data_IF_607936877405
#
_entry.id   IF_607936877405
#
_cell.length_a   1.000
_cell.length_b   1.000
_cell.length_c   1.000
_cell.angle_alpha   90.00
_cell.angle_beta   90.00
_cell.angle_gamma   90.00
#
_symmetry.space_group_name_H-M   'P 1'
#
loop_
_entity.id
_entity.type
_entity.pdbx_description
1 polymer ?
#
# COMPACT_ATOMS: atom_id res chain seq x y z
N UNK A 1 16.35 1.52 -12.75
CA UNK A 1 15.74 2.82 -12.45
C UNK A 1 14.17 2.60 -12.53
N UNK A 2 13.60 2.29 -11.47
CA UNK A 2 12.01 1.90 -11.28
C UNK A 2 11.31 3.41 -10.71
N UNK A 3 9.96 2.98 -10.98
CA UNK A 3 9.04 4.04 -10.38
C UNK A 3 8.23 3.48 -9.39
N UNK A 4 8.36 4.21 -8.15
CA UNK A 4 7.88 3.43 -6.98
C UNK A 4 7.25 4.50 -6.33
N UNK A 5 5.62 4.06 -6.21
CA UNK A 5 4.64 4.31 -5.30
C UNK A 5 4.49 4.25 -3.99
N UNK A 6 4.42 4.80 -2.74
CA UNK A 6 3.92 4.44 -1.61
C UNK A 6 2.78 5.05 -1.38
N UNK A 7 2.19 4.16 -0.92
CA UNK A 7 0.67 4.43 -0.55
C UNK A 7 0.43 4.12 0.62
N UNK A 8 0.43 5.29 1.92
CA UNK A 8 -0.20 5.67 2.67
C UNK A 8 -1.52 5.28 2.92
N UNK A 9 -1.77 4.38 4.06
CA UNK A 9 -2.97 4.47 4.53
C UNK A 9 -3.34 4.56 5.87
N UNK A 10 -2.11 5.48 6.60
CA UNK A 10 -2.39 5.74 7.89
C UNK A 10 -3.35 7.49 7.89
N UNK A 11 -4.64 7.47 8.77
CA UNK A 11 -4.76 9.15 9.05
C UNK A 11 -4.05 9.70 10.32
N UNK A 12 -2.93 8.79 10.97
CA UNK A 12 -1.67 9.86 11.84
C UNK A 12 -0.74 10.37 10.95
N UNK A 13 -0.81 11.43 10.98
CA UNK A 13 0.19 12.59 10.33
C UNK A 13 1.71 12.07 11.40
N UNK A 14 2.77 11.61 10.39
CA UNK A 14 4.00 11.46 10.53
C UNK A 14 4.20 10.09 12.37
N UNK A 15 3.24 9.24 11.63
CA UNK A 15 2.81 7.82 12.81
C UNK A 15 3.77 7.09 12.14
N UNK A 16 3.63 5.88 12.41
CA UNK A 16 4.41 4.91 12.53
C UNK A 16 4.93 3.98 10.97
N UNK A 17 3.53 4.05 10.39
CA UNK A 17 3.64 3.57 9.45
C UNK A 17 3.98 4.68 7.87
N UNK A 18 4.13 5.88 8.20
CA UNK A 18 4.87 6.71 7.62
C UNK A 18 6.36 6.64 7.71
N UNK A 19 6.96 6.37 9.13
CA UNK A 19 8.16 6.21 9.34
C UNK A 19 8.54 4.88 8.50
N UNK A 20 7.68 3.84 8.69
CA UNK A 20 8.17 2.57 7.67
C UNK A 20 8.56 2.90 6.28
N UNK A 21 7.37 3.89 5.45
CA UNK A 21 7.84 4.07 4.14
C UNK A 21 8.31 5.21 4.30
N UNK A 22 9.25 6.03 4.88
CA UNK A 22 10.21 7.35 4.53
C UNK A 22 11.63 6.11 4.65
N UNK A 23 11.25 5.38 5.80
CA UNK A 23 12.59 4.17 5.72
C UNK A 23 12.90 3.54 4.27
N UNK A 24 11.33 3.00 3.98
CA UNK A 24 11.67 2.31 2.22
C UNK A 24 11.99 3.52 1.51
N UNK A 25 11.52 4.76 1.21
CA UNK A 25 11.87 5.37 0.19
C UNK A 25 12.93 6.09 0.23
N UNK A 26 13.87 5.98 1.88
CA UNK A 26 15.37 6.24 1.40
C UNK A 26 16.05 5.10 1.16
N UNK A 27 15.65 4.20 1.00
CA UNK A 27 16.39 2.97 0.68
C UNK A 27 16.25 2.95 -0.81
N UNK A 28 14.98 3.15 -1.26
CA UNK A 28 14.66 3.14 -3.13
C UNK A 28 14.99 4.46 -3.97
N UNK A 29 15.50 5.44 -3.43
CA UNK A 29 16.45 6.29 -4.06
C UNK A 29 17.21 6.36 -3.69
N UNK A 30 18.76 5.83 -2.65
CA UNK A 30 19.84 5.54 -2.35
C UNK A 30 19.72 4.67 -3.64
N UNK A 31 18.86 3.52 -3.56
CA UNK A 31 19.18 2.47 -5.45
C UNK A 31 18.87 3.35 -6.57
N UNK A 32 18.95 4.57 -6.83
CA UNK A 32 18.42 5.32 -7.95
C UNK A 32 16.74 4.98 -8.61
N UNK A 33 16.05 4.81 -7.59
CA UNK A 33 14.65 4.62 -8.25
C UNK A 33 14.03 6.30 -7.96
N UNK A 34 12.89 6.47 -8.94
CA UNK A 34 11.81 7.58 -8.63
C UNK A 34 11.16 7.28 -7.56
N UNK A 35 10.90 7.86 -6.65
CA UNK A 35 9.46 7.37 -5.55
C UNK A 35 8.66 8.55 -5.22
N UNK A 36 7.49 8.51 -5.22
CA UNK A 36 6.35 9.54 -4.87
C UNK A 36 5.21 8.72 -3.77
N UNK A 37 5.11 9.85 -2.94
CA UNK A 37 4.42 8.68 -1.85
C UNK A 37 2.73 9.87 -1.96
N UNK A 38 1.97 8.48 -1.82
CA UNK A 38 0.46 9.27 -1.38
C UNK A 38 0.12 8.81 -0.11
N UNK A 39 -0.95 9.81 0.65
CA UNK A 39 -1.77 9.25 1.88
C UNK A 39 -3.06 9.25 1.56
N UNK A 40 -3.49 7.98 1.80
CA UNK A 40 -5.27 7.91 1.46
C UNK A 40 -5.56 7.51 2.69
N UNK A 41 -5.22 8.13 3.60
CA UNK A 41 -6.06 8.11 4.84
C UNK A 41 -6.63 9.50 4.71
N UNK A 42 -6.07 10.32 4.26
CA UNK A 42 -6.93 11.74 4.20
C UNK A 42 -8.26 12.01 3.37
N UNK A 43 -7.82 10.57 2.29
CA UNK A 43 -8.19 10.98 0.85
C UNK A 43 -9.95 10.38 1.03
N UNK A 44 -11.09 11.39 0.23
CA UNK A 44 -11.83 11.16 0.18
C UNK A 44 -12.37 10.33 -0.77
N UNK A 45 -12.09 8.83 -0.76
CA UNK A 45 -12.45 7.82 -1.01
C UNK A 45 -13.35 7.06 -0.88
N UNK A 46 -14.40 7.01 -1.43
CA UNK A 46 -15.96 5.70 -1.62
C UNK A 46 -15.41 4.15 -1.48
N UNK A 47 -15.75 3.17 -0.98
CA UNK A 47 -15.70 2.17 -1.35
C UNK A 47 -16.34 1.58 -2.76
N UNK A 48 -16.37 0.54 -2.88
CA UNK A 48 -16.41 -0.22 -4.35
C UNK A 48 -18.11 -0.15 -4.49
N UNK A 49 -18.97 0.30 -4.92
CA UNK A 49 -20.30 -0.02 -5.01
C UNK A 49 -20.64 -1.34 -6.24
N UNK A 50 -19.84 -2.20 -6.10
CA UNK A 50 -19.70 -3.34 -7.50
C UNK A 50 -21.21 -2.92 -8.40
N UNK A 51 -20.96 -1.51 -9.03
CA UNK A 51 -21.98 -0.83 -10.29
C UNK A 51 -21.51 -1.52 -11.19
N UNK A 52 -20.67 -2.53 -11.82
CA UNK A 52 -20.10 -2.94 -12.65
C UNK A 52 -19.75 -2.03 -13.93
N UNK A 53 -19.99 -0.60 -14.23
CA UNK A 53 -19.57 0.28 -14.65
C UNK A 53 -18.15 0.02 -15.54
N UNK A 54 -17.36 -0.35 -14.87
CA UNK A 54 -16.31 -0.78 -15.11
C UNK A 54 -15.50 -1.27 -16.57
N UNK A 55 -16.32 -2.40 -16.69
CA UNK A 55 -16.07 -3.27 -17.56
C UNK A 55 -17.09 -3.17 -18.53
N UNK A 56 -18.20 -1.79 -18.83
CA UNK A 56 -18.50 -1.32 -19.85
C UNK A 56 -17.60 -0.03 -20.56
N UNK A 57 -16.74 0.20 -20.08
CA UNK A 57 -16.27 1.33 -20.25
C UNK A 57 -14.68 1.43 -20.22
N UNK A 58 -14.30 0.05 -20.34
CA UNK A 58 -12.76 0.02 -20.48
C UNK A 58 -12.26 0.34 -19.05
N UNK A 59 -12.59 0.04 -18.06
CA UNK A 59 -11.80 0.34 -16.48
C UNK A 59 -12.06 1.42 -16.08
N UNK A 60 -12.77 2.31 -16.54
CA UNK A 60 -12.76 3.46 -16.02
C UNK A 60 -13.70 3.33 -14.49
N UNK A 61 -13.97 3.95 -13.32
CA UNK A 61 -14.56 3.50 -12.48
C UNK A 61 -15.53 4.82 -12.47
N UNK A 62 -17.21 4.80 -12.09
CA UNK A 62 -17.78 5.72 -12.47
C UNK A 62 -18.06 6.53 -10.98
N UNK A 63 -17.17 6.31 -9.94
CA UNK A 63 -17.72 6.97 -8.74
C UNK A 63 -16.43 8.11 -8.90
N UNK A 64 -16.72 9.46 -8.91
CA UNK A 64 -16.15 10.89 -8.79
C UNK A 64 -15.61 11.32 -7.45
N UNK A 65 -14.87 10.67 -7.09
CA UNK A 65 -14.07 10.88 -5.81
C UNK A 65 -12.46 11.41 -6.12
N UNK A 66 -11.72 11.00 -5.17
CA UNK A 66 -10.29 11.18 -4.60
C UNK A 66 -9.86 10.24 -5.20
N UNK A 67 -10.15 9.00 -5.91
CA UNK A 67 -9.62 7.91 -6.46
C UNK A 67 -8.99 8.08 -7.76
N UNK A 68 -9.65 9.46 -8.70
CA UNK A 68 -9.73 9.34 -10.27
C UNK A 68 -8.15 9.90 -10.17
N UNK A 69 -7.44 10.87 -9.81
CA UNK A 69 -6.39 10.77 -9.85
C UNK A 69 -5.34 9.82 -9.65
N UNK A 70 -5.65 9.36 -8.14
CA UNK A 70 -4.61 7.77 -8.25
C UNK A 70 -4.39 6.58 -8.81
N UNK A 71 -5.59 6.64 -9.86
CA UNK A 71 -5.28 5.81 -10.83
C UNK A 71 -4.26 5.91 -11.59
N UNK A 72 -3.56 7.08 -12.06
CA UNK A 72 -2.85 7.49 -12.94
C UNK A 72 -1.31 7.29 -12.17
N UNK A 73 -1.40 7.82 -10.80
CA UNK A 73 -0.31 7.65 -10.10
C UNK A 73 0.52 6.29 -9.78
N UNK A 74 -0.58 5.24 -9.49
CA UNK A 74 -0.80 3.18 -9.65
C UNK A 74 -0.18 3.28 -11.36
N UNK A 75 -0.93 3.47 -12.82
CA UNK A 75 -0.81 3.09 -13.73
C UNK A 75 1.18 3.55 -13.78
N UNK A 76 1.49 4.65 -13.29
CA UNK A 76 2.82 5.29 -13.55
C UNK A 76 3.90 3.96 -12.44
N UNK A 77 3.94 3.65 -11.48
CA UNK A 77 4.58 2.89 -10.75
C UNK A 77 4.92 1.55 -11.78
N UNK A 78 5.88 1.04 -11.42
CA UNK A 78 6.51 -0.30 -11.44
C UNK A 78 6.22 -1.21 -10.58
N UNK A 79 6.57 -0.20 -9.00
CA UNK A 79 6.46 -0.92 -7.72
C UNK A 79 5.77 -0.17 -6.79
N UNK A 80 4.35 -0.46 -6.41
CA UNK A 80 3.67 -0.55 -5.38
C UNK A 80 3.52 -0.75 -3.94
N UNK A 81 3.99 0.31 -3.19
CA UNK A 81 4.35 -0.17 -1.63
C UNK A 81 2.76 0.40 -0.71
N UNK A 82 2.32 -0.54 -0.04
CA UNK A 82 1.35 -0.36 0.59
C UNK A 82 1.41 -0.15 2.41
N UNK A 83 1.89 1.03 2.80
CA UNK A 83 2.12 1.34 4.62
C UNK A 83 0.83 1.40 5.06
N UNK A 84 0.63 0.86 5.98
CA UNK A 84 -0.64 1.10 6.81
C UNK A 84 -0.60 0.34 7.95
N UNK A 85 -1.40 1.13 9.12
CA UNK A 85 -1.49 0.22 10.23
C UNK A 85 -2.13 -1.19 10.43
N UNK A 86 -2.35 -2.38 11.33
CA UNK A 86 -3.47 -2.77 11.57
C UNK A 86 -4.70 -2.23 12.43
N UNK A 87 -5.62 -2.46 11.98
CA UNK A 87 -7.06 -1.55 12.88
C UNK A 87 -7.89 -3.01 13.11
N UNK A 88 -8.09 -3.17 13.97
CA UNK A 88 -9.16 -4.21 14.50
C UNK A 88 -8.67 -5.73 13.36
N UNK A 89 -7.53 -5.77 13.59
CA UNK A 89 -6.69 -7.22 12.79
C UNK A 89 -7.14 -7.14 11.30
N UNK A 90 -7.50 -6.09 10.77
CA UNK A 90 -7.91 -6.02 9.26
C UNK A 90 -7.20 -4.65 8.79
N UNK A 91 -6.98 -4.67 7.90
CA UNK A 91 -6.54 -3.25 6.47
C UNK A 91 -7.80 -1.94 7.54
N UNK A 92 -7.13 -1.23 7.47
CA UNK A 92 -7.65 0.49 8.12
C UNK A 92 -9.07 0.72 6.74
N UNK A 93 -10.36 1.35 7.34
CA UNK A 93 -11.62 1.07 5.90
C UNK A 93 -10.44 2.22 4.83
N UNK A 94 -9.75 3.37 5.34
CA UNK A 94 -8.94 4.20 4.22
C UNK A 94 -8.15 2.89 3.14
N UNK A 95 -7.49 2.57 3.53
CA UNK A 95 -6.94 1.69 2.34
C UNK A 95 -7.67 0.83 1.57
N UNK A 96 -8.48 0.39 2.66
CA UNK A 96 -9.40 -1.22 2.42
C UNK A 96 -10.75 -0.02 0.65
N UNK A 97 -10.82 0.81 1.11
CA UNK A 97 -11.41 1.34 0.16
C UNK A 97 -10.52 1.49 -1.17
N UNK A 98 -9.53 2.12 -1.07
CA UNK A 98 -8.42 2.33 -2.45
C UNK A 98 -8.50 1.00 -2.65
N UNK A 99 -8.20 -0.12 -1.89
CA UNK A 99 -8.28 -1.63 -2.52
C UNK A 99 -9.12 -2.35 -3.15
N UNK A 100 -9.98 -2.09 -3.09
CA UNK A 100 -11.29 -2.28 -3.10
C UNK A 100 -11.97 -1.49 -4.48
N UNK A 101 -11.48 -0.12 -4.89
CA UNK A 101 -11.48 0.22 -6.29
C UNK A 101 -10.73 -0.09 -7.36
N UNK A 102 -9.86 -0.97 -6.94
CA UNK A 102 -8.67 -1.54 -8.54
C UNK A 102 -9.67 -2.36 -8.92
N UNK A 103 -10.68 -3.03 -8.14
CA UNK A 103 -11.69 -4.26 -9.14
C UNK A 103 -11.82 -3.35 -10.47
N UNK A 104 -11.64 -2.21 -10.31
CA UNK A 104 -11.50 -1.37 -11.76
C UNK A 104 -10.24 -2.35 -13.17
N UNK A 105 -9.45 -3.06 -12.70
CA UNK A 105 -8.11 -3.42 -13.53
C UNK A 105 -9.22 -4.49 -14.29
N UNK A 106 -10.16 -5.18 -13.64
CA UNK A 106 -10.80 -6.54 -14.28
C UNK A 106 -11.40 -6.11 -15.36
N UNK A 107 -11.65 -4.85 -15.55
CA UNK A 107 -12.83 -3.72 -15.96
C UNK A 107 -12.30 -3.75 -17.32
N UNK A 108 -11.19 -3.93 -17.45
CA UNK A 108 -9.67 -3.35 -18.63
C UNK A 108 -9.08 -1.93 -18.28
N UNK A 109 -8.53 -1.83 -17.43
CA UNK A 109 -7.73 -0.84 -16.42
C UNK A 109 -6.45 -2.09 -16.35
N UNK A 110 -5.83 -2.72 -16.65
CA UNK A 110 -5.00 -3.37 -16.69
C UNK A 110 -3.37 -2.74 -16.77
N UNK A 111 -3.30 -1.25 -16.30
CA UNK A 111 -2.20 -0.60 -16.76
C UNK A 111 -2.08 -0.33 -14.90
N UNK A 112 -2.36 -1.47 -13.94
CA UNK A 112 -2.44 -0.58 -12.55
C UNK A 112 -2.19 -2.79 -12.27
N UNK A 113 -2.13 -3.77 -13.39
CA UNK A 113 -2.23 -5.48 -12.63
C UNK A 113 -0.82 -5.52 -13.21
N UNK A 114 -0.04 -6.91 -12.83
CA UNK A 114 1.35 -7.13 -12.47
C UNK A 114 2.75 -6.45 -12.09
N UNK A 115 2.69 -5.40 -11.08
CA UNK A 115 3.54 -4.85 -10.42
C UNK A 115 4.01 -5.71 -9.19
N UNK A 116 5.44 -5.07 -9.20
CA UNK A 116 5.51 -5.58 -8.02
C UNK A 116 5.21 -5.05 -6.60
N UNK A 117 5.11 -5.11 -5.87
CA UNK A 117 4.30 -4.85 -4.49
C UNK A 117 5.18 -4.92 -2.95
N UNK A 118 4.70 -4.28 -2.20
CA UNK A 118 5.23 -4.44 -0.80
C UNK A 118 4.39 -4.16 0.44
N UNK A 119 4.36 -4.51 0.98
CA UNK A 119 3.38 -4.19 2.53
C UNK A 119 4.36 -3.90 3.50
N UNK A 120 4.28 -2.44 4.29
CA UNK A 120 5.08 -2.25 5.27
C UNK A 120 3.93 -2.34 6.70
N UNK A 121 3.64 -3.10 7.57
CA UNK A 121 2.29 -2.69 8.34
C UNK A 121 2.83 -2.75 9.99
N UNK A 122 3.26 -1.68 10.18
CA UNK A 122 2.88 -1.18 12.06
C UNK A 122 1.79 -1.99 12.82
N UNK A 123 1.47 -2.22 14.09
CA UNK A 123 0.98 -2.52 14.87
C UNK A 123 1.33 -2.91 16.25
N UNK A 124 -0.05 -3.05 17.23
CA UNK A 124 0.11 -2.94 19.10
C UNK A 124 0.71 -4.39 19.21
N UNK A 125 -0.08 -4.99 19.02
CA UNK A 125 0.10 -6.18 19.85
C UNK A 125 0.80 -6.97 19.41
N UNK A 126 1.38 -7.60 20.60
CA UNK A 126 3.19 -8.35 21.27
C UNK A 126 3.13 -9.52 20.00
N UNK A 127 1.93 -9.86 19.92
CA UNK A 127 2.04 -11.44 19.10
C UNK A 127 2.23 -11.09 17.47
N UNK A 128 2.82 -11.66 16.58
CA UNK A 128 3.25 -11.21 15.36
C UNK A 128 2.21 -11.62 14.81
N UNK A 129 1.84 -13.36 15.02
CA UNK A 129 1.35 -13.78 14.33
C UNK A 129 -0.43 -13.41 14.69
N UNK A 130 -0.98 -12.09 15.15
CA UNK A 130 -1.89 -11.54 14.89
C UNK A 130 -2.65 -10.93 13.25
N UNK A 131 -1.35 -10.82 12.94
CA UNK A 131 -0.83 -10.22 11.54
C UNK A 131 -1.42 -10.99 10.31
N UNK A 132 -1.03 -12.21 10.97
CA UNK A 132 -1.51 -13.46 9.91
C UNK A 132 -2.58 -13.54 8.97
N UNK A 133 -3.72 -13.14 9.59
CA UNK A 133 -5.05 -13.05 8.66
C UNK A 133 -5.04 -11.52 7.31
N UNK A 134 -4.24 -10.93 7.64
CA UNK A 134 -3.77 -9.35 6.69
C UNK A 134 -2.80 -9.84 6.01
N UNK A 135 -1.89 -10.36 6.13
CA UNK A 135 -1.12 -11.07 5.35
C UNK A 135 -1.67 -11.58 4.69
N UNK A 136 -2.41 -13.10 4.82
CA UNK A 136 -2.90 -13.51 3.50
C UNK A 136 -3.81 -13.22 2.77
N UNK A 137 -4.83 -12.31 3.72
CA UNK A 137 -5.91 -11.45 2.86
C UNK A 137 -4.97 -10.70 1.73
N UNK A 138 -3.62 -10.54 1.79
CA UNK A 138 -2.57 -9.14 0.90
C UNK A 138 -2.51 -10.31 0.10
N UNK A 139 -1.91 -11.13 0.40
CA UNK A 139 -1.44 -12.24 -0.83
C UNK A 139 -2.47 -12.53 -1.96
N UNK A 140 -3.73 -13.14 -1.44
CA UNK A 140 -4.63 -13.24 -2.23
C UNK A 140 -5.01 -12.11 -3.09
N UNK A 141 -5.12 -10.88 -2.54
CA UNK A 141 -5.52 -9.71 -3.23
C UNK A 141 -4.54 -9.26 -4.32
N UNK A 142 -3.45 -9.74 -4.02
CA UNK A 142 -2.06 -9.26 -4.86
C UNK A 142 -2.03 -10.50 -5.90
N UNK A 143 -2.21 -11.67 -5.68
CA UNK A 143 -2.16 -12.93 -6.53
C UNK A 143 -3.59 -12.60 -7.74
N UNK A 144 -4.66 -12.10 -7.54
CA UNK A 144 -5.51 -12.02 -8.25
C UNK A 144 -5.35 -11.14 -9.36
N UNK A 145 -4.60 -9.65 -8.39
CA UNK A 145 -4.10 -9.04 -9.38
C UNK A 145 -2.78 -9.11 -10.38
N UNK A 146 -2.31 -10.35 -10.37
CA UNK A 146 -1.25 -11.02 -10.92
C UNK A 146 0.11 -10.40 -10.25
N UNK A 147 0.15 -9.49 -9.36
CA UNK A 147 1.74 -8.86 -8.40
C UNK A 147 2.31 -9.50 -7.55
N UNK A 148 3.58 -9.17 -8.09
CA UNK A 148 4.38 -9.88 -7.87
C UNK A 148 4.95 -9.31 -6.36
N UNK A 149 4.57 -10.75 -5.19
CA UNK A 149 4.77 -9.39 -3.87
C UNK A 149 6.88 -9.61 -3.65
N UNK A 150 7.40 -8.53 -3.70
CA UNK A 150 8.70 -8.43 -3.45
C UNK A 150 8.87 -8.19 -1.75
N UNK A 151 8.36 -7.98 -0.35
CA UNK A 151 8.66 -7.92 0.85
C UNK A 151 7.42 -7.40 1.62
N UNK A 152 7.35 -8.18 2.47
CA UNK A 152 6.37 -7.99 3.85
C UNK A 152 7.29 -7.54 4.86
N UNK A 153 6.90 -6.84 5.80
CA UNK A 153 7.58 -6.07 6.84
C UNK A 153 6.68 -5.52 7.43
N UNK A 154 6.53 -6.57 8.78
CA UNK A 154 6.31 -5.98 10.21
C UNK A 154 6.68 -5.90 10.70
N UNK A 155 6.02 -4.84 11.90
CA UNK A 155 6.57 -4.51 13.44
C UNK A 155 5.47 -4.51 14.05
N UNK A 156 5.30 -5.34 14.99
CA UNK A 156 4.32 -5.56 16.15
C UNK A 156 4.99 -4.52 17.63
N UNK A 157 4.14 -4.97 18.59
CA UNK A 157 4.31 -3.88 20.13
C UNK A 157 4.64 -2.28 19.47
N UNK A 158 4.29 -1.79 18.61
CA UNK A 158 4.13 -0.55 18.75
C UNK A 158 2.67 0.65 18.03
N UNK A 159 2.36 0.67 19.03
CA UNK A 159 0.98 1.83 19.45
C UNK A 159 1.59 3.47 19.31
N UNK A 160 2.20 4.04 20.24
CA UNK A 160 2.43 5.26 20.08
C UNK A 160 2.80 5.92 19.07
N UNK A 161 2.64 7.14 18.40
CA UNK A 161 3.35 7.67 17.08
C UNK A 161 5.21 8.09 17.86
N UNK A 162 5.75 7.58 17.00
CA UNK A 162 7.19 7.09 17.17
C UNK A 162 7.29 6.13 18.45
N UNK A 163 7.04 5.10 18.16
CA UNK A 163 7.12 3.84 18.79
C UNK A 163 8.09 3.39 18.05
N UNK A 164 7.98 3.45 16.45
CA UNK A 164 8.64 2.17 15.99
C UNK A 164 10.60 2.97 15.94
N UNK A 165 10.76 3.91 16.84
CA UNK A 165 11.96 5.04 16.53
C UNK A 165 13.36 3.69 16.77
N UNK A 166 13.76 3.42 16.31
CA UNK A 166 15.02 2.48 16.47
C UNK A 166 14.85 1.24 16.48
N UNK A 167 13.80 1.13 15.89
CA UNK A 167 13.07 -0.44 15.88
C UNK A 167 13.88 -1.41 14.20
N UNK A 168 14.27 -2.20 14.13
CA UNK A 168 15.01 -3.35 13.37
C UNK A 168 13.91 -2.92 11.88
N UNK A 169 12.49 -3.36 12.06
CA UNK A 169 11.87 -2.48 11.09
C UNK A 169 12.05 -1.70 10.22
N UNK A 170 12.49 -0.87 10.81
CA UNK A 170 13.15 0.57 9.93
C UNK A 170 14.22 -0.16 8.65
N UNK A 171 15.33 -0.37 9.51
CA UNK A 171 16.20 -0.49 8.68
C UNK A 171 16.05 -1.87 7.79
N UNK A 172 14.95 -2.99 7.98
CA UNK A 172 14.85 -4.02 7.21
C UNK A 172 13.76 -2.90 5.77
N UNK A 173 13.04 -2.36 6.10
CA UNK A 173 12.41 -1.25 5.66
C UNK A 173 13.31 -0.58 4.34
N UNK A 174 14.32 0.03 5.15
CA UNK A 174 15.42 0.63 4.44
C UNK A 174 15.89 -0.37 3.08
N UNK A 175 16.60 -1.12 3.29
CA UNK A 175 17.08 -2.72 3.09
C UNK A 175 16.18 -2.68 1.37
N UNK A 176 14.93 -3.47 2.20
CA UNK A 176 13.82 -3.89 1.01
C UNK A 176 13.59 -2.70 -0.21
N UNK A 177 13.56 -1.23 0.67
CA UNK A 177 13.75 0.24 -0.43
C UNK A 177 15.16 -0.17 -1.71
N UNK A 178 15.84 -0.37 -0.92
CA UNK A 178 17.41 -0.54 -1.73
C UNK A 178 17.30 -1.31 -2.60
N UNK A 179 17.18 -2.68 -2.69
CA UNK A 179 16.77 -3.74 -2.85
C UNK A 179 15.68 -3.62 -4.70
N UNK A 180 14.89 -2.91 -4.72
CA UNK A 180 14.33 -2.63 -5.76
C UNK A 180 15.36 -1.93 -7.24
N UNK A 181 15.08 -2.97 -8.50
CA UNK A 181 15.80 -2.47 -9.63
C UNK A 181 14.33 -2.17 -10.43
#
# INVERSE_FOLDING_TARGET
MANVLIVIGSPRKGGNSQAMADAFEAGAKAAGNEVRQINVGHAKISGCIACESCFANGGKCAIDDDMQPLYREMEWADVVVYAFPMYFYSYPAQIKAFVDRQFCAAGGRSGIMGKKVAMLMPFEDKDIHRADGVVKCFEICMDYCKQEIIGIVLCNNVYEKGAIEGNEALDRCRELGASVK
#
